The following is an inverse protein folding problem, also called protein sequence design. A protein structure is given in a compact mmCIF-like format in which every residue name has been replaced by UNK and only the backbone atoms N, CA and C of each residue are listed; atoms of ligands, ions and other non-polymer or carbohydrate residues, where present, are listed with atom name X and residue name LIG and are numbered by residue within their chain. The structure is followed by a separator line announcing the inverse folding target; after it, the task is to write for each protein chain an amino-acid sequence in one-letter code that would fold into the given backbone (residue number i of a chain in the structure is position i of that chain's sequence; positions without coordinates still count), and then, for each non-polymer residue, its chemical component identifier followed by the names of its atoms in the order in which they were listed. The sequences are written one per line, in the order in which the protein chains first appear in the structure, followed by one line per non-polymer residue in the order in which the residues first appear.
data_IF_456821834090
#
_entry.id   IF_456821834090
#
_cell.length_a   1.000
_cell.length_b   1.000
_cell.length_c   1.000
_cell.angle_alpha   90.00
_cell.angle_beta   90.00
_cell.angle_gamma   90.00
#
_symmetry.space_group_name_H-M   'P 1'
#
loop_
_entity.id
_entity.type
_entity.pdbx_description
1 polymer ?
#
# COMPACT_ATOMS: atom_id res chain seq x y z
N UNK A 1 -26.68 20.82 -15.17
CA UNK A 1 -26.90 19.97 -16.36
C UNK A 1 -25.58 18.93 -16.17
N UNK A 2 -24.56 19.73 -16.18
CA UNK A 2 -23.00 18.77 -16.93
C UNK A 2 -22.52 18.14 -15.12
N UNK A 3 -22.58 19.33 -14.03
CA UNK A 3 -22.21 18.56 -13.02
C UNK A 3 -23.19 17.72 -12.21
N UNK A 4 -25.08 17.43 -12.54
CA UNK A 4 -25.53 16.44 -12.11
C UNK A 4 -25.29 15.68 -12.33
N UNK A 5 -24.60 15.17 -13.91
CA UNK A 5 -24.56 14.48 -15.08
C UNK A 5 -23.27 13.65 -14.24
N UNK A 6 -22.43 14.13 -13.86
CA UNK A 6 -21.49 13.80 -13.36
C UNK A 6 -21.28 13.08 -12.12
N UNK A 7 -22.04 13.59 -11.20
CA UNK A 7 -22.12 12.86 -10.03
C UNK A 7 -23.09 11.80 -10.12
N UNK A 8 -23.62 11.62 -11.42
CA UNK A 8 -24.55 10.22 -11.33
C UNK A 8 -23.34 9.30 -11.64
N UNK A 9 -22.47 10.05 -12.88
CA UNK A 9 -21.29 8.94 -13.30
C UNK A 9 -20.34 8.53 -12.58
N UNK A 10 -20.42 9.62 -11.36
CA UNK A 10 -19.43 8.98 -10.31
C UNK A 10 -19.92 8.17 -9.07
N UNK A 11 -21.32 8.30 -9.21
CA UNK A 11 -22.19 7.03 -8.57
C UNK A 11 -22.37 5.89 -9.23
N UNK A 12 -22.49 5.86 -10.23
CA UNK A 12 -22.57 4.78 -11.46
C UNK A 12 -20.96 4.06 -11.49
N UNK A 13 -20.02 4.62 -11.68
CA UNK A 13 -18.43 4.28 -10.77
C UNK A 13 -18.21 3.47 -9.78
N UNK A 14 -18.40 3.96 -8.65
CA UNK A 14 -18.51 3.14 -7.91
C UNK A 14 -19.63 2.40 -7.48
N UNK A 15 -20.41 1.76 -7.79
CA UNK A 15 -21.14 0.89 -8.13
C UNK A 15 -20.53 -0.04 -8.43
N UNK A 16 -20.32 -0.03 -9.75
CA UNK A 16 -19.39 -0.97 -10.79
C UNK A 16 -18.21 -1.05 -10.28
N UNK A 17 -17.02 -0.77 -9.46
CA UNK A 17 -15.71 -0.50 -9.11
C UNK A 17 -15.42 -0.68 -7.64
N UNK A 18 -16.08 -1.04 -6.91
CA UNK A 18 -15.99 -0.77 -5.48
C UNK A 18 -14.88 0.51 -4.56
N UNK A 19 -14.56 1.16 -5.95
CA UNK A 19 -14.16 3.07 -5.47
C UNK A 19 -14.42 4.16 -6.00
N UNK A 20 -14.81 5.12 -5.28
CA UNK A 20 -14.85 6.93 -5.95
C UNK A 20 -14.21 6.89 -7.35
N UNK A 21 -14.44 7.27 -8.49
CA UNK A 21 -13.34 7.66 -9.73
C UNK A 21 -12.88 8.76 -9.32
N UNK A 22 -12.48 10.01 -7.97
CA UNK A 22 -12.10 10.54 -7.96
C UNK A 22 -10.74 10.01 -7.38
N UNK A 23 -10.74 8.75 -7.03
CA UNK A 23 -9.36 8.10 -6.45
C UNK A 23 -8.13 8.26 -7.57
N UNK A 24 -9.39 7.95 -9.18
CA UNK A 24 -8.04 7.37 -10.03
C UNK A 24 -7.04 8.25 -10.63
N UNK A 25 -7.15 9.80 -10.31
CA UNK A 25 -5.95 10.52 -10.62
C UNK A 25 -5.01 10.93 -9.60
N UNK A 26 -5.22 9.97 -8.13
CA UNK A 26 -4.00 9.76 -7.41
C UNK A 26 -4.26 8.34 -7.04
N UNK A 27 -3.99 7.36 -7.86
CA UNK A 27 -4.21 5.84 -8.00
C UNK A 27 -3.31 5.37 -7.03
N UNK A 28 -1.65 5.94 -7.44
CA UNK A 28 -1.10 5.38 -6.38
C UNK A 28 -0.78 5.40 -5.04
N UNK A 29 -1.30 6.79 -4.72
CA UNK A 29 -2.07 7.00 -3.07
C UNK A 29 -3.20 5.82 -2.71
N UNK A 30 -3.96 5.89 -2.94
CA UNK A 30 -5.03 4.94 -2.99
C UNK A 30 -4.69 3.85 -2.20
N UNK A 31 -3.80 3.37 -3.47
CA UNK A 31 -3.34 1.94 -3.38
C UNK A 31 -2.21 1.52 -1.53
N UNK A 32 -1.88 2.74 -1.74
CA UNK A 32 -0.95 2.54 -0.17
C UNK A 32 -1.52 2.44 0.53
N UNK A 33 -3.16 3.64 0.53
CA UNK A 33 -3.96 3.49 1.54
C UNK A 33 -4.48 1.85 1.98
N UNK A 34 -4.86 1.53 0.57
CA UNK A 34 -5.07 -0.21 1.15
C UNK A 34 -4.05 -0.84 1.49
N UNK A 35 -2.75 -0.97 1.35
CA UNK A 35 -1.48 -1.08 1.73
C UNK A 35 -1.30 -1.46 3.33
N UNK A 36 -1.35 -0.16 3.53
CA UNK A 36 -0.51 0.23 4.80
C UNK A 36 -1.30 -0.80 6.28
N UNK A 37 -2.64 -0.74 6.07
CA UNK A 37 -3.49 -1.34 7.04
C UNK A 37 -3.05 -2.96 7.51
N UNK A 38 -3.33 -3.47 5.99
CA UNK A 38 -3.27 -4.55 5.57
C UNK A 38 -1.46 -5.36 6.43
N UNK A 39 -0.67 -4.40 5.96
CA UNK A 39 0.84 -4.60 6.49
C UNK A 39 1.02 -4.91 7.55
N UNK A 40 0.09 -3.29 8.77
CA UNK A 40 0.69 -3.67 9.51
C UNK A 40 -0.03 -4.18 10.72
N UNK A 41 -1.29 -5.19 10.24
CA UNK A 41 -1.49 -6.22 10.52
C UNK A 41 -1.40 -7.44 10.60
N UNK A 42 -0.79 -7.64 9.51
CA UNK A 42 0.41 -8.90 8.84
C UNK A 42 1.77 -8.27 10.15
N UNK A 43 2.45 -7.59 10.61
CA UNK A 43 3.04 -7.48 10.66
C UNK A 43 3.10 -8.06 12.63
N UNK A 44 2.01 -7.37 12.98
CA UNK A 44 1.49 -8.20 14.18
C UNK A 44 1.10 -9.20 14.52
N UNK A 45 1.16 -10.02 13.47
CA UNK A 45 0.21 -11.53 13.71
C UNK A 45 2.16 -12.58 14.51
N UNK A 46 1.39 -13.46 15.45
CA UNK A 46 2.82 -13.85 15.67
C UNK A 46 2.86 -15.21 14.79
N UNK A 47 3.60 -14.97 14.20
CA UNK A 47 3.87 -15.95 13.15
C UNK A 47 4.44 -17.32 13.04
N UNK A 48 3.90 -17.96 12.50
CA UNK A 48 4.39 -19.37 12.51
C UNK A 48 6.04 -19.42 11.61
N UNK A 49 6.58 -19.08 10.43
CA UNK A 49 7.35 -18.81 9.78
C UNK A 49 8.20 -17.04 9.09
N UNK A 50 9.01 -17.50 8.44
CA UNK A 50 9.65 -16.23 7.67
C UNK A 50 9.89 -17.10 6.10
N UNK A 51 9.76 -15.77 5.27
CA UNK A 51 10.79 -16.57 4.08
C UNK A 51 11.97 -16.96 3.78
N UNK A 52 12.70 -17.95 2.89
CA UNK A 52 14.26 -18.16 3.30
C UNK A 52 14.70 -16.47 3.02
N UNK A 53 16.07 -16.70 3.82
CA UNK A 53 16.75 -15.27 3.68
C UNK A 53 17.16 -14.67 4.80
N UNK A 54 16.02 -14.97 5.90
CA UNK A 54 15.51 -14.44 7.15
C UNK A 54 16.00 -14.95 8.10
N UNK A 55 16.81 -14.64 8.73
CA UNK A 55 17.36 -15.50 10.26
C UNK A 55 16.23 -15.69 11.44
N UNK A 56 15.37 -15.10 11.22
CA UNK A 56 14.05 -15.01 12.30
C UNK A 56 12.90 -14.17 11.94
N UNK A 57 12.05 -13.93 12.34
CA UNK A 57 10.49 -13.84 12.33
C UNK A 57 11.41 -12.03 12.54
N UNK A 58 11.97 -11.29 13.55
CA UNK A 58 12.04 -10.48 13.88
C UNK A 58 12.97 -9.65 12.75
N UNK A 59 13.66 -10.22 12.02
CA UNK A 59 14.66 -9.67 10.26
C UNK A 59 13.07 -9.65 9.57
N UNK A 60 12.11 -10.61 9.26
CA UNK A 60 11.28 -10.49 8.61
C UNK A 60 10.50 -9.52 8.80
N UNK A 61 9.92 -9.18 10.09
CA UNK A 61 9.37 -7.91 10.54
C UNK A 61 10.42 -6.32 10.34
N UNK A 62 11.26 -6.91 10.31
CA UNK A 62 12.02 -5.30 10.39
C UNK A 62 11.68 -4.88 8.52
N UNK A 63 11.95 -6.44 7.52
CA UNK A 63 11.38 -5.82 6.49
C UNK A 63 10.28 -5.53 5.78
N UNK A 64 9.39 -5.77 6.60
CA UNK A 64 7.73 -5.90 6.83
C UNK A 64 7.70 -4.02 6.99
N UNK A 65 8.40 -3.81 8.14
CA UNK A 65 8.35 -2.41 8.67
C UNK A 65 9.04 -1.47 7.67
N UNK A 66 10.08 -1.67 6.69
CA UNK A 66 10.37 -1.21 5.49
C UNK A 66 9.43 -0.67 4.35
N UNK A 67 8.53 -1.94 4.06
CA UNK A 67 7.41 -1.69 3.03
C UNK A 67 6.46 -0.95 4.10
N UNK A 68 6.17 -0.91 4.73
CA UNK A 68 5.13 0.04 5.26
C UNK A 68 5.46 1.29 5.19
N UNK A 69 6.98 1.58 5.99
CA UNK A 69 7.52 2.87 6.00
C UNK A 69 7.23 3.37 4.49
N UNK A 70 7.95 2.91 3.62
CA UNK A 70 7.70 3.35 1.87
C UNK A 70 6.26 3.42 1.97
N UNK A 71 5.20 2.67 1.89
CA UNK A 71 3.85 3.24 1.40
C UNK A 71 3.44 4.13 2.11
N UNK A 72 3.71 4.49 3.44
CA UNK A 72 3.54 5.42 4.02
C UNK A 72 3.61 6.99 3.93
N UNK A 73 5.11 7.04 2.69
CA UNK A 73 5.16 7.94 2.46
C UNK A 73 4.30 8.56 1.05
N UNK A 74 4.12 7.70 0.50
CA UNK A 74 2.99 7.95 -0.42
C UNK A 74 1.24 7.81 -0.63
N UNK A 75 0.76 7.80 0.92
CA UNK A 75 -0.71 7.82 1.47
C UNK A 75 -0.98 9.33 0.83
N UNK A 76 -2.48 9.12 0.64
CA UNK A 76 -3.20 10.17 0.26
C UNK A 76 -2.83 11.56 0.81
N UNK A 77 -2.86 12.82 0.39
CA UNK A 77 -2.69 13.51 0.96
C UNK A 77 -0.84 14.30 1.57
N UNK A 78 0.08 12.86 1.24
CA UNK A 78 0.85 13.49 1.57
C UNK A 78 2.09 13.54 0.31
N UNK A 79 2.83 14.66 0.09
CA UNK A 79 3.89 14.88 -0.58
C UNK A 79 5.12 14.46 -0.34
N UNK A 80 5.45 14.06 -1.78
CA UNK A 80 6.51 13.40 -2.02
C UNK A 80 7.17 14.07 -2.12
N UNK A 81 8.89 13.79 -1.54
CA UNK A 81 10.21 14.70 -1.73
C UNK A 81 10.99 13.95 -2.57
N UNK A 82 11.87 14.57 -3.42
CA UNK A 82 13.23 13.95 -3.83
C UNK A 82 13.70 12.51 -3.26
N UNK A 83 14.38 13.12 -1.56
CA UNK A 83 14.98 12.69 -0.25
C UNK A 83 13.87 11.63 0.01
N UNK A 84 13.22 11.14 -0.58
CA UNK A 84 12.05 10.23 0.22
C UNK A 84 12.28 8.88 -0.77
N UNK A 85 12.67 9.27 -2.23
CA UNK A 85 13.01 8.10 -3.34
C UNK A 85 13.68 7.21 -2.49
N UNK A 86 14.79 6.89 -2.08
CA UNK A 86 15.64 6.01 -1.69
C UNK A 86 14.84 4.73 -0.57
N UNK A 87 13.95 5.20 0.04
CA UNK A 87 13.51 4.63 1.13
C UNK A 87 11.71 4.47 0.44
N UNK A 88 11.40 4.46 -0.52
CA UNK A 88 10.08 4.43 -1.41
C UNK A 88 10.84 3.28 -1.89
N UNK A 89 11.72 3.53 -3.03
CA UNK A 89 12.40 2.19 -3.80
C UNK A 89 12.83 1.28 -2.94
N UNK A 90 13.37 1.03 -1.73
CA UNK A 90 13.80 0.22 -0.88
C UNK A 90 12.40 -0.74 -0.31
N UNK A 91 11.30 0.19 0.12
CA UNK A 91 10.13 -0.68 0.61
C UNK A 91 9.57 -1.43 -0.51
N UNK A 92 9.28 -0.91 -1.94
CA UNK A 92 8.58 -1.21 -2.92
C UNK A 92 9.42 -2.48 -3.94
N UNK A 93 10.89 -2.30 -3.34
CA UNK A 93 11.93 -3.85 -3.85
C UNK A 93 11.56 -4.63 -2.95
N UNK A 94 11.39 -4.59 -1.86
CA UNK A 94 11.24 -5.72 -0.80
C UNK A 94 9.71 -6.51 -0.70
N UNK A 95 8.82 -4.90 -1.17
CA UNK A 95 7.76 -5.75 -1.51
C UNK A 95 7.48 -6.80 -2.58
N UNK A 96 7.82 -6.32 -3.63
CA UNK A 96 7.83 -6.99 -5.25
C UNK A 96 8.55 -8.24 -4.83
N UNK A 97 9.65 -7.82 -3.98
CA UNK A 97 10.44 -9.61 -4.14
C UNK A 97 9.75 -10.47 -3.10
N UNK A 98 8.93 -10.27 -1.97
CA UNK A 98 8.70 -11.10 -1.02
C UNK A 98 7.00 -10.83 -1.22
N UNK A 99 6.34 -10.34 -2.16
CA UNK A 99 4.88 -10.30 -2.27
C UNK A 99 3.98 -11.46 -1.85
N UNK A 100 4.51 -12.66 -2.67
CA UNK A 100 3.67 -13.81 -2.44
C UNK A 100 4.09 -14.56 -1.01
N UNK A 101 4.96 -13.82 -0.25
CA UNK A 101 5.05 -14.51 1.26
C UNK A 101 4.85 -13.73 2.35
N UNK A 102 3.80 -12.50 1.93
CA UNK A 102 2.78 -12.32 2.71
C UNK A 102 1.68 -12.55 3.27
N UNK A 103 1.47 -14.10 3.73
CA UNK A 103 0.80 -14.78 4.28
C UNK A 103 1.47 -15.45 5.27
N UNK A 104 0.34 -16.00 5.83
CA UNK A 104 0.84 -17.11 7.19
C UNK A 104 0.28 -18.36 7.36
#
# INVERSE_FOLDING_TARGET
MKRKKKDEDSENWSYKNDFPIEEVWGTYHYIARGIVPRLKAFKSLDKHGHPPGFKDIAAWNKAIQKMIDAFELVEPNKVVYSDDYPLINEGLDLFRKYFLNLWD
#
